data_IF_545734836259
#
_entry.id   IF_545734836259
#
_cell.length_a   1.000
_cell.length_b   1.000
_cell.length_c   1.000
_cell.angle_alpha   90.00
_cell.angle_beta   90.00
_cell.angle_gamma   90.00
#
_symmetry.space_group_name_H-M   'P 1'
#
loop_
_entity.id
_entity.type
_entity.pdbx_description
1 polymer ?
#
# COMPACT_ATOMS: atom_id res chain seq x y z
N UNK A 1 0.95 18.84 7.96
CA UNK A 1 0.71 17.63 7.18
C UNK A 1 1.33 16.34 7.70
N UNK A 2 0.64 15.24 8.03
CA UNK A 2 1.25 14.29 8.88
C UNK A 2 1.12 13.05 7.73
N UNK A 3 2.04 12.20 7.83
CA UNK A 3 2.39 11.12 6.63
C UNK A 3 2.49 10.22 7.66
N UNK A 4 1.82 8.89 7.15
CA UNK A 4 2.19 7.94 8.29
C UNK A 4 2.59 6.15 7.52
N UNK A 5 2.90 5.45 8.05
CA UNK A 5 3.43 4.24 7.27
C UNK A 5 2.97 3.47 7.70
N UNK A 6 1.80 2.44 7.29
CA UNK A 6 1.41 1.41 7.79
C UNK A 6 1.66 -0.07 6.82
N UNK A 7 1.49 -1.04 7.30
CA UNK A 7 2.36 -2.65 6.13
C UNK A 7 0.53 -2.79 6.18
N UNK A 8 0.54 -3.55 5.08
CA UNK A 8 -0.72 -3.94 4.62
C UNK A 8 -1.77 -5.11 5.58
N UNK A 9 -0.86 -5.82 6.07
CA UNK A 9 -0.58 -6.74 6.83
C UNK A 9 -1.52 -6.54 8.39
N UNK A 10 -1.47 -5.20 8.98
CA UNK A 10 -2.21 -4.29 10.25
C UNK A 10 -3.48 -4.20 9.65
N UNK A 11 -4.37 -4.13 10.63
CA UNK A 11 -6.04 -4.02 10.56
C UNK A 11 -6.32 -2.49 10.02
N UNK A 12 -7.06 -2.08 8.95
CA UNK A 12 -7.64 -0.71 9.37
C UNK A 12 -7.80 -0.15 10.75
N UNK A 13 -7.51 1.26 11.07
CA UNK A 13 -7.93 1.91 12.52
C UNK A 13 -8.39 3.58 11.56
N UNK A 14 -9.57 4.09 12.67
CA UNK A 14 -10.50 5.16 12.18
C UNK A 14 -9.54 6.30 12.33
N UNK A 15 -7.82 5.81 12.56
CA UNK A 15 -6.88 7.13 12.75
C UNK A 15 -5.88 6.99 11.09
N UNK A 16 -6.19 6.16 10.55
CA UNK A 16 -5.87 6.07 9.29
C UNK A 16 -5.72 6.96 8.22
N UNK A 17 -6.87 8.09 8.62
CA UNK A 17 -7.07 8.82 7.75
C UNK A 17 -7.68 8.16 6.33
N UNK A 18 -7.04 9.09 5.15
CA UNK A 18 -6.91 8.43 3.95
C UNK A 18 -5.72 7.63 3.20
N UNK A 19 -5.76 6.33 3.09
CA UNK A 19 -4.89 5.22 2.66
C UNK A 19 -5.08 4.83 1.12
N UNK A 20 -3.32 4.98 1.03
CA UNK A 20 -2.78 5.19 -0.55
C UNK A 20 -2.61 3.52 -0.61
N UNK A 21 -2.90 3.01 -1.31
CA UNK A 21 -1.87 1.55 -1.52
C UNK A 21 -0.44 2.17 -2.57
N UNK A 22 0.64 1.99 -2.11
CA UNK A 22 2.27 2.27 -2.60
C UNK A 22 3.07 1.60 -3.15
N UNK A 23 2.15 0.15 -3.36
CA UNK A 23 2.59 -0.93 -3.78
C UNK A 23 2.43 -1.35 -5.36
N UNK A 24 3.41 -1.57 -5.55
CA UNK A 24 3.27 -1.82 -7.84
C UNK A 24 2.29 -3.10 -7.92
N UNK A 25 2.96 -4.35 -7.00
CA UNK A 25 1.93 -5.31 -6.88
C UNK A 25 1.26 -5.90 -5.97
N UNK A 26 0.32 -6.27 -5.96
CA UNK A 26 -0.91 -6.99 -4.97
C UNK A 26 -0.17 -7.53 -3.82
N UNK A 27 -0.83 -7.30 -2.56
CA UNK A 27 0.01 -7.97 -1.25
C UNK A 27 -0.38 -9.83 -1.32
N UNK A 28 0.54 -10.42 -0.97
CA UNK A 28 0.32 -11.51 -0.84
C UNK A 28 -0.24 -12.09 0.23
N UNK A 29 -1.39 -12.93 -0.41
CA UNK A 29 -1.87 -13.78 0.79
C UNK A 29 -3.47 -12.79 1.28
N UNK A 30 -3.98 -11.75 0.21
CA UNK A 30 -4.71 -10.53 0.64
C UNK A 30 -5.91 -10.26 -0.24
N UNK A 31 -7.24 -10.52 -0.08
CA UNK A 31 -7.62 -10.87 -0.95
C UNK A 31 -8.17 -9.18 -1.49
N UNK A 32 -8.12 -8.92 -2.78
CA UNK A 32 -8.87 -7.78 -3.19
C UNK A 32 -9.90 -7.05 -2.36
N UNK A 33 -10.71 -7.85 -2.24
CA UNK A 33 -11.94 -7.57 -1.10
C UNK A 33 -11.73 -7.10 0.16
N UNK A 34 -10.37 -7.95 0.83
CA UNK A 34 -10.38 -7.80 2.33
C UNK A 34 -9.68 -6.81 2.40
N UNK A 35 -8.88 -5.80 1.80
CA UNK A 35 -7.98 -4.78 1.67
C UNK A 35 -8.56 -3.69 2.06
N UNK A 36 -9.03 -2.92 2.69
CA UNK A 36 -9.65 -1.25 3.12
C UNK A 36 -8.40 -0.66 2.39
N UNK A 37 -8.38 0.19 1.38
CA UNK A 37 -7.58 1.29 1.15
C UNK A 37 -8.54 2.64 0.22
N UNK A 38 -8.37 3.71 -0.36
CA UNK A 38 -9.27 4.35 -1.23
C UNK A 38 -8.65 5.05 -2.04
N UNK A 39 -7.20 4.73 -2.28
CA UNK A 39 -6.69 4.78 -3.61
C UNK A 39 -5.02 3.72 -3.68
N UNK A 40 -5.46 2.88 -4.84
CA UNK A 40 -4.45 2.67 -5.57
C UNK A 40 -3.13 3.01 -6.56
N UNK A 41 -2.94 4.31 -6.08
CA UNK A 41 -1.51 5.00 -7.05
C UNK A 41 -0.17 4.30 -7.61
N UNK A 42 -0.55 3.78 -8.66
CA UNK A 42 0.49 3.36 -8.92
C UNK A 42 1.70 4.36 -9.78
N UNK A 43 1.04 5.77 -9.46
CA UNK A 43 2.43 6.76 -10.15
C UNK A 43 3.22 6.81 -9.56
N UNK A 44 2.83 6.30 -7.72
CA UNK A 44 4.06 6.81 -6.60
C UNK A 44 4.61 5.61 -6.11
N UNK A 45 4.17 4.73 -6.88
CA UNK A 45 4.90 2.92 -6.81
C UNK A 45 6.38 2.83 -6.84
N UNK A 46 7.26 1.87 -6.08
CA UNK A 46 9.22 2.21 -6.83
C UNK A 46 8.68 0.96 -8.06
N UNK A 47 9.87 2.07 -9.14
CA UNK A 47 10.05 1.49 -10.67
C UNK A 47 10.46 -0.03 -10.47
N UNK A 48 10.00 -0.86 -11.50
CA UNK A 48 10.62 -2.27 -11.84
C UNK A 48 11.72 -2.39 -11.58
N UNK A 49 12.96 -1.51 -11.91
CA UNK A 49 14.42 -1.50 -11.72
C UNK A 49 14.74 -1.33 -10.05
N UNK A 50 14.09 -0.20 -9.80
CA UNK A 50 14.09 -0.47 -8.19
C UNK A 50 13.45 -1.53 -7.19
N UNK A 51 12.41 -1.70 -7.62
CA UNK A 51 12.30 -3.50 -6.93
C UNK A 51 13.00 -4.44 -7.36
N UNK A 52 13.82 -4.60 -7.88
CA UNK A 52 14.76 -5.20 -8.83
C UNK A 52 15.85 -5.21 -8.00
N UNK A 53 16.38 -3.92 -7.12
CA UNK A 53 17.63 -3.85 -6.63
C UNK A 53 17.54 -3.97 -5.20
N UNK A 54 16.21 -4.04 -4.54
CA UNK A 54 16.04 -4.41 -3.19
C UNK A 54 15.19 -5.54 -2.88
N UNK A 55 15.01 -6.69 -3.96
CA UNK A 55 14.73 -7.73 -3.88
C UNK A 55 15.68 -9.06 -3.34
#
# INVERSE_FOLDING_TARGET
MRIQCKRVYFPAEKDDGYRVLVDRLWPRGIKKSALVYDEWNKAITPSTELRKAFH
#
